data_IF_930748395804
#
_entry.id   IF_930748395804
#
_cell.length_a   1.000
_cell.length_b   1.000
_cell.length_c   1.000
_cell.angle_alpha   90.00
_cell.angle_beta   90.00
_cell.angle_gamma   90.00
#
_symmetry.space_group_name_H-M   'P 1'
#
loop_
_entity.id
_entity.type
_entity.pdbx_description
1 polymer ?
#
# COMPACT_ATOMS: atom_id res chain seq x y z
N UNK A 1 -18.86 -8.31 -13.16
CA UNK A 1 -19.71 -9.11 -12.47
C UNK A 1 -21.35 -7.59 -12.98
N UNK A 2 -20.86 -6.61 -13.80
CA UNK A 2 -22.12 -6.24 -14.72
C UNK A 2 -22.58 -6.98 -15.29
N UNK A 3 -21.75 -8.01 -15.95
CA UNK A 3 -22.18 -9.07 -17.48
C UNK A 3 -22.85 -10.33 -16.59
N UNK A 4 -22.67 -10.57 -15.13
CA UNK A 4 -23.11 -11.81 -14.55
C UNK A 4 -24.78 -11.30 -13.99
N UNK A 5 -24.70 -10.06 -13.49
CA UNK A 5 -26.14 -9.10 -13.82
C UNK A 5 -26.68 -9.18 -15.17
N UNK A 6 -26.07 -9.01 -16.27
CA UNK A 6 -26.46 -8.86 -17.78
C UNK A 6 -27.00 -10.64 -18.03
N UNK A 7 -26.32 -11.40 -17.51
CA UNK A 7 -26.92 -12.92 -17.84
C UNK A 7 -27.49 -13.19 -17.06
N UNK A 8 -27.54 -12.78 -15.90
CA UNK A 8 -29.16 -13.23 -15.16
C UNK A 8 -30.17 -12.15 -15.32
N UNK A 9 -30.15 -11.17 -15.89
CA UNK A 9 -31.02 -10.66 -15.91
C UNK A 9 -31.84 -11.14 -17.54
N UNK A 10 -31.07 -11.54 -18.61
CA UNK A 10 -31.39 -12.38 -19.35
C UNK A 10 -31.69 -13.53 -19.21
N UNK A 11 -31.38 -14.27 -18.59
CA UNK A 11 -32.04 -15.60 -18.26
C UNK A 11 -33.16 -15.66 -16.87
N UNK A 12 -33.22 -14.61 -16.16
CA UNK A 12 -33.78 -14.45 -15.04
C UNK A 12 -35.17 -13.34 -15.24
N UNK A 13 -35.11 -12.45 -16.63
CA UNK A 13 -36.08 -11.51 -16.54
C UNK A 13 -35.64 -9.99 -15.51
N UNK A 14 -34.84 -10.22 -14.85
CA UNK A 14 -34.25 -8.84 -13.81
C UNK A 14 -32.68 -9.58 -13.53
N UNK A 15 -31.80 -8.41 -13.17
CA UNK A 15 -30.78 -8.84 -12.58
C UNK A 15 -30.73 -9.09 -10.70
N UNK A 16 -30.65 -10.02 -9.87
CA UNK A 16 -30.55 -10.22 -9.22
C UNK A 16 -30.12 -8.63 -8.25
N UNK A 17 -30.87 -8.08 -7.16
CA UNK A 17 -30.04 -7.09 -6.33
C UNK A 17 -29.68 -8.32 -5.37
N UNK A 18 -28.29 -7.86 -5.23
CA UNK A 18 -27.44 -8.13 -4.33
C UNK A 18 -26.32 -9.04 -4.63
N UNK A 19 -26.06 -9.51 -6.57
CA UNK A 19 -25.22 -10.65 -7.04
C UNK A 19 -24.20 -10.88 -6.21
N UNK A 20 -23.38 -9.32 -6.51
CA UNK A 20 -22.00 -8.98 -5.35
C UNK A 20 -21.76 -10.05 -3.61
N UNK A 21 -22.43 -9.46 -3.21
CA UNK A 21 -23.18 -9.82 -1.95
C UNK A 21 -23.03 -11.64 -1.91
N UNK A 22 -23.84 -12.32 -3.11
CA UNK A 22 -23.91 -13.78 -3.03
C UNK A 22 -23.03 -14.44 -3.22
N UNK A 23 -22.27 -13.43 -4.32
CA UNK A 23 -21.20 -14.17 -4.80
C UNK A 23 -19.75 -14.48 -3.20
N UNK A 24 -19.62 -13.29 -2.96
CA UNK A 24 -18.77 -12.89 -1.55
C UNK A 24 -19.57 -14.00 -0.84
N UNK A 25 -20.36 -14.16 -0.28
CA UNK A 25 -21.30 -15.26 0.29
C UNK A 25 -20.81 -17.34 0.13
N UNK A 26 -20.95 -17.00 -1.53
CA UNK A 26 -20.72 -18.03 -1.94
C UNK A 26 -19.27 -18.44 -1.70
N UNK A 27 -18.35 -17.52 -1.59
CA UNK A 27 -16.50 -17.75 -1.61
C UNK A 27 -16.31 -18.07 -0.10
N UNK A 28 -17.44 -17.79 0.74
CA UNK A 28 -17.01 -18.32 1.92
C UNK A 28 -16.90 -20.13 2.09
N UNK A 29 -18.06 -20.82 1.44
CA UNK A 29 -18.13 -22.08 1.47
C UNK A 29 -17.11 -22.69 0.07
N UNK A 30 -17.06 -22.09 -1.32
CA UNK A 30 -16.44 -22.99 -2.23
C UNK A 30 -15.45 -21.78 -2.29
N UNK A 31 -14.15 -22.43 -3.85
CA UNK A 31 -13.59 -21.54 -4.10
C UNK A 31 -13.60 -21.36 -5.73
N UNK A 32 -14.29 -19.82 -5.57
CA UNK A 32 -14.26 -19.21 -7.02
C UNK A 32 -13.50 -18.45 -7.42
N UNK A 33 -12.57 -18.23 -7.77
CA UNK A 33 -11.58 -17.70 -8.21
C UNK A 33 -12.32 -16.77 -9.71
N UNK A 34 -12.33 -15.57 -10.20
CA UNK A 34 -12.32 -14.97 -11.44
C UNK A 34 -11.35 -15.45 -12.55
N UNK A 35 -11.76 -15.92 -13.31
CA UNK A 35 -10.96 -16.64 -14.62
C UNK A 35 -11.56 -15.92 -15.76
N UNK A 36 -10.69 -15.01 -16.29
CA UNK A 36 -10.74 -14.26 -17.77
C UNK A 36 -10.71 -15.30 -18.76
N UNK A 37 -12.20 -15.18 -19.63
CA UNK A 37 -11.88 -15.96 -21.02
C UNK A 37 -12.18 -15.05 -21.69
N UNK A 38 -11.73 -14.64 -22.98
CA UNK A 38 -11.55 -13.83 -23.63
C UNK A 38 -11.68 -12.38 -23.06
N UNK A 39 -13.25 -11.51 -23.32
CA UNK A 39 -13.64 -10.40 -23.18
C UNK A 39 -14.06 -10.52 -21.44
N UNK A 40 -14.63 -11.54 -21.04
CA UNK A 40 -15.41 -11.55 -19.82
C UNK A 40 -14.93 -12.58 -18.82
N UNK A 41 -15.30 -12.51 -17.45
CA UNK A 41 -14.94 -12.97 -16.57
C UNK A 41 -16.26 -13.96 -15.81
N UNK A 42 -15.72 -14.98 -15.63
CA UNK A 42 -16.43 -16.16 -14.97
C UNK A 42 -15.66 -16.91 -13.55
N UNK A 43 -16.66 -16.81 -12.85
CA UNK A 43 -16.51 -17.44 -11.41
C UNK A 43 -16.19 -18.77 -11.61
N UNK A 44 -15.19 -19.62 -11.74
CA UNK A 44 -15.50 -20.75 -12.14
C UNK A 44 -15.03 -21.33 -10.31
N UNK A 45 -16.36 -22.22 -10.07
CA UNK A 45 -16.47 -23.13 -8.94
C UNK A 45 -15.04 -24.65 -9.33
N UNK A 46 -13.97 -24.21 -8.82
CA UNK A 46 -12.79 -25.06 -8.60
C UNK A 46 -13.21 -26.13 -7.59
N UNK A 47 -14.02 -26.11 -6.58
CA UNK A 47 -14.45 -26.79 -5.16
C UNK A 47 -14.43 -26.47 -4.35
N UNK A 48 -14.83 -27.34 -3.23
CA UNK A 48 -14.92 -26.78 -1.67
C UNK A 48 -13.75 -25.69 -1.49
N UNK A 49 -14.44 -24.30 -1.16
CA UNK A 49 -12.84 -23.93 -0.61
C UNK A 49 -12.38 -24.82 0.69
N UNK A 50 -10.57 -25.24 0.63
CA UNK A 50 -10.32 -26.17 1.45
C UNK A 50 -10.71 -25.24 2.92
N UNK A 51 -10.95 -25.91 3.64
CA UNK A 51 -11.32 -25.68 5.38
C UNK A 51 -9.96 -24.78 5.64
N UNK A 52 -9.68 -24.20 5.30
CA UNK A 52 -8.61 -22.74 5.51
C UNK A 52 -8.86 -22.43 7.36
N UNK A 53 -9.10 -23.05 8.04
CA UNK A 53 -8.79 -22.68 9.50
C UNK A 53 -9.45 -21.51 9.87
N UNK A 54 -10.75 -20.43 9.20
CA UNK A 54 -11.49 -19.58 9.39
C UNK A 54 -12.34 -20.07 10.29
N UNK A 55 -12.95 -20.40 11.29
CA UNK A 55 -14.28 -20.93 11.55
C UNK A 55 -15.29 -20.04 10.92
N UNK A 56 -16.57 -20.67 11.36
CA UNK A 56 -17.86 -19.75 11.16
C UNK A 56 -17.27 -18.29 11.68
N UNK A 57 -17.78 -17.23 11.38
CA UNK A 57 -17.28 -15.85 11.62
C UNK A 57 -17.80 -15.73 13.51
N UNK A 58 -16.71 -15.78 14.02
CA UNK A 58 -17.61 -15.43 15.59
C UNK A 58 -17.41 -14.14 15.59
N UNK A 59 -19.01 -13.53 16.57
CA UNK A 59 -19.10 -12.18 16.84
C UNK A 59 -18.12 -11.63 17.63
N UNK A 60 -17.50 -10.72 17.01
CA UNK A 60 -16.66 -9.98 17.88
C UNK A 60 -17.14 -9.53 19.50
N UNK A 61 -15.88 -9.97 20.44
CA UNK A 61 -16.71 -9.99 21.60
C UNK A 61 -16.96 -8.83 22.64
N UNK A 62 -17.75 -8.32 23.21
CA UNK A 62 -18.36 -7.40 23.88
C UNK A 62 -17.48 -6.77 24.09
N UNK A 63 -16.49 -6.75 24.74
CA UNK A 63 -15.19 -6.22 25.47
C UNK A 63 -14.20 -5.54 24.37
N UNK A 64 -13.79 -6.64 23.27
CA UNK A 64 -13.04 -6.32 21.72
C UNK A 64 -13.91 -4.95 20.82
N UNK A 65 -14.88 -5.38 20.93
CA UNK A 65 -16.53 -3.86 20.35
C UNK A 65 -16.06 -2.83 21.13
N UNK A 66 -15.70 -2.78 22.81
CA UNK A 66 -15.88 -1.89 23.21
C UNK A 66 -14.50 -0.86 23.47
N UNK A 67 -13.24 -2.16 23.20
CA UNK A 67 -11.93 -1.69 23.04
C UNK A 67 -11.73 -1.05 21.77
N UNK A 68 -12.28 -1.00 20.81
CA UNK A 68 -11.94 -0.47 19.56
C UNK A 68 -12.95 0.95 19.05
N UNK A 69 -14.39 0.88 20.21
CA UNK A 69 -14.81 1.89 19.61
C UNK A 69 -14.69 2.95 21.05
N UNK A 70 -13.52 2.96 21.70
CA UNK A 70 -13.10 3.63 23.15
C UNK A 70 -12.94 5.56 22.56
N UNK A 71 -12.38 4.99 21.38
CA UNK A 71 -11.60 6.49 20.40
C UNK A 71 -12.96 7.65 20.43
N UNK A 72 -14.41 6.83 20.44
CA UNK A 72 -15.72 7.45 20.40
C UNK A 72 -15.50 8.82 18.74
N UNK A 73 -14.34 8.52 17.78
CA UNK A 73 -14.19 9.11 16.76
C UNK A 73 -14.08 7.98 15.58
N UNK A 74 -14.81 8.40 14.38
CA UNK A 74 -14.42 7.64 13.62
C UNK A 74 -13.16 8.32 12.61
N UNK A 75 -12.28 7.05 12.80
CA UNK A 75 -11.14 7.02 12.13
C UNK A 75 -10.75 7.53 10.63
N UNK A 76 -12.01 6.96 9.67
CA UNK A 76 -11.83 8.05 8.23
C UNK A 76 -12.51 9.30 8.51
N UNK A 77 -13.49 9.66 8.67
CA UNK A 77 -13.83 11.55 8.34
C UNK A 77 -13.47 12.14 9.77
N UNK A 78 -13.11 11.53 11.04
CA UNK A 78 -12.99 12.79 12.10
C UNK A 78 -14.65 12.50 13.00
N UNK A 79 -15.79 12.56 12.07
CA UNK A 79 -17.05 12.77 13.09
C UNK A 79 -17.15 11.91 14.31
N UNK A 80 -18.14 12.44 15.41
CA UNK A 80 -18.40 11.92 16.47
C UNK A 80 -19.73 11.71 16.97
N UNK A 81 -19.81 10.17 17.87
CA UNK A 81 -21.13 10.45 18.21
C UNK A 81 -21.97 11.93 18.82
N UNK A 82 -21.39 12.46 19.75
CA UNK A 82 -22.10 13.39 20.49
C UNK A 82 -22.20 15.02 19.61
N UNK A 83 -21.22 14.83 18.97
CA UNK A 83 -21.12 16.33 17.94
C UNK A 83 -21.85 16.28 16.83
N UNK A 84 -21.64 15.41 16.19
CA UNK A 84 -22.11 15.14 14.18
C UNK A 84 -23.64 14.25 14.64
N UNK A 85 -23.94 13.31 15.78
CA UNK A 85 -25.32 12.84 15.88
C UNK A 85 -24.99 10.94 15.14
N UNK A 86 -23.81 10.78 14.82
CA UNK A 86 -23.36 9.85 14.25
C UNK A 86 -23.25 8.15 14.98
N UNK A 87 -23.47 6.85 14.48
CA UNK A 87 -23.62 5.93 15.29
C UNK A 87 -22.46 5.07 14.07
N UNK A 88 -21.16 4.81 15.18
CA UNK A 88 -20.50 3.96 15.29
C UNK A 88 -19.98 2.69 15.99
N UNK A 89 -19.57 2.47 14.20
CA UNK A 89 -19.51 0.53 13.98
C UNK A 89 -17.95 0.42 14.37
N UNK A 90 -17.68 -1.59 14.72
CA UNK A 90 -16.35 -2.02 14.01
C UNK A 90 -16.13 -2.08 12.76
N UNK A 91 -15.13 -1.80 12.76
CA UNK A 91 -14.86 -1.73 10.79
C UNK A 91 -13.60 -2.99 10.49
N UNK A 92 -13.13 -3.35 9.55
CA UNK A 92 -11.62 -4.19 9.55
C UNK A 92 -11.16 -3.58 8.83
N UNK A 93 -9.85 -2.59 9.04
CA UNK A 93 -8.72 -1.70 8.07
C UNK A 93 -8.47 -2.99 6.67
N UNK A 94 -8.08 -3.93 6.84
CA UNK A 94 -8.11 -4.99 5.66
C UNK A 94 -9.51 -5.77 5.98
N UNK A 95 -10.36 -6.12 4.75
CA UNK A 95 -11.35 -6.62 4.62
C UNK A 95 -10.93 -8.47 4.86
N UNK A 96 -12.30 -8.88 5.61
CA UNK A 96 -12.26 -10.38 5.75
C UNK A 96 -12.01 -11.30 4.71
N UNK A 97 -13.03 -10.86 3.61
CA UNK A 97 -12.51 -11.12 2.22
C UNK A 97 -10.90 -11.51 1.94
N UNK A 98 -10.72 -10.52 1.96
CA UNK A 98 -9.03 -9.99 1.72
C UNK A 98 -8.07 -10.80 3.04
N UNK A 99 -8.73 -11.61 3.63
CA UNK A 99 -7.57 -12.25 4.63
C UNK A 99 -7.24 -11.57 5.91
N UNK A 100 -8.11 -10.19 5.91
CA UNK A 100 -7.97 -9.68 7.30
C UNK A 100 -8.79 -10.14 8.40
N UNK A 101 -7.96 -10.01 9.43
CA UNK A 101 -8.01 -11.00 11.06
C UNK A 101 -8.62 -10.12 11.78
N UNK A 102 -9.68 -10.50 13.10
CA UNK A 102 -10.31 -10.03 13.97
C UNK A 102 -9.32 -9.42 14.98
N UNK A 103 -7.99 -9.19 14.84
CA UNK A 103 -7.25 -8.83 15.69
C UNK A 103 -7.37 -7.18 15.97
N UNK A 104 -7.19 -6.76 17.27
CA UNK A 104 -6.93 -5.14 17.24
C UNK A 104 -6.56 -4.27 16.51
N UNK A 105 -5.00 -4.89 15.62
CA UNK A 105 -4.49 -4.39 15.24
C UNK A 105 -5.09 -3.58 13.71
N UNK A 106 -6.22 -5.09 13.12
CA UNK A 106 -6.53 -4.87 12.06
C UNK A 106 -8.26 -4.41 12.53
N UNK A 107 -8.67 -3.83 13.24
CA UNK A 107 -10.09 -3.25 13.79
C UNK A 107 -10.00 -1.66 13.67
N UNK A 108 -10.78 -0.92 13.55
CA UNK A 108 -10.78 0.76 13.32
C UNK A 108 -12.53 1.17 13.58
N UNK A 109 -12.47 1.52 14.59
CA UNK A 109 -14.14 2.68 14.78
C UNK A 109 -14.13 3.66 13.29
N UNK A 110 -15.42 3.26 12.46
CA UNK A 110 -15.84 4.11 11.54
C UNK A 110 -17.70 4.11 11.76
N UNK A 111 -17.86 5.58 11.22
CA UNK A 111 -19.20 6.16 11.04
C UNK A 111 -20.42 4.99 10.12
N UNK A 112 -21.44 4.91 10.01
CA UNK A 112 -22.46 3.73 9.73
C UNK A 112 -22.16 4.03 7.93
N UNK A 113 -22.21 5.61 7.49
CA UNK A 113 -22.14 6.26 6.31
C UNK A 113 -20.72 5.88 5.90
N UNK A 114 -19.11 6.26 6.41
CA UNK A 114 -17.89 5.69 6.12
C UNK A 114 -17.88 3.92 5.72
N UNK A 115 -18.41 3.42 6.84
CA UNK A 115 -18.08 1.64 6.61
C UNK A 115 -19.32 1.45 5.71
N UNK A 116 -20.23 2.32 5.08
CA UNK A 116 -20.75 1.45 3.66
C UNK A 116 -20.02 1.75 2.55
N UNK A 117 -19.62 3.06 2.88
CA UNK A 117 -19.03 3.70 1.37
C UNK A 117 -17.11 2.98 1.08
N UNK A 118 -16.79 2.44 2.54
CA UNK A 118 -15.55 1.60 2.43
C UNK A 118 -15.80 0.54 1.29
N UNK A 119 -16.64 -0.49 2.08
CA UNK A 119 -17.61 -1.65 1.41
C UNK A 119 -17.99 -1.44 0.11
N UNK A 120 -18.82 -0.37 -0.37
CA UNK A 120 -19.04 -0.33 -1.65
C UNK A 120 -17.68 0.01 -2.84
N UNK A 121 -16.28 0.48 -2.04
CA UNK A 121 -15.58 0.81 -3.14
C UNK A 121 -14.67 -0.71 -2.97
N UNK A 122 -14.24 -1.44 -2.18
CA UNK A 122 -13.59 -2.78 -1.90
C UNK A 122 -14.13 -3.60 -2.56
N UNK A 123 -15.93 -3.58 -3.15
CA UNK A 123 -16.66 -4.31 -4.08
C UNK A 123 -16.06 -4.25 -4.85
N UNK A 124 -15.37 -3.06 -5.98
CA UNK A 124 -14.88 -2.87 -7.17
C UNK A 124 -13.78 -3.46 -7.39
N UNK A 125 -13.26 -4.00 -6.49
CA UNK A 125 -11.82 -5.11 -6.71
C UNK A 125 -11.95 -6.35 -5.99
N UNK A 126 -13.37 -6.83 -6.03
CA UNK A 126 -13.79 -8.36 -5.88
C UNK A 126 -12.90 -9.21 -6.71
N UNK A 127 -13.05 -8.98 -7.65
CA UNK A 127 -12.49 -9.33 -9.16
C UNK A 127 -10.99 -10.21 -8.93
N UNK A 128 -10.40 -9.29 -8.02
CA UNK A 128 -9.38 -9.62 -8.16
C UNK A 128 -8.97 -10.22 -6.76
N UNK A 129 -10.11 -10.55 -5.64
CA UNK A 129 -9.92 -11.03 -4.15
C UNK A 129 -8.52 -11.98 -4.24
N UNK A 130 -8.18 -13.07 -4.51
CA UNK A 130 -7.48 -14.01 -4.49
C UNK A 130 -6.04 -13.26 -4.74
N UNK A 131 -5.82 -12.77 -6.14
CA UNK A 131 -4.62 -11.79 -5.86
C UNK A 131 -4.01 -10.66 -4.62
N UNK A 132 -5.21 -10.22 -4.28
CA UNK A 132 -5.49 -9.24 -3.46
C UNK A 132 -4.65 -9.54 -1.98
N UNK A 133 -5.54 -11.25 -1.75
CA UNK A 133 -5.38 -12.09 -0.62
C UNK A 133 -3.71 -12.53 -0.56
N UNK A 134 -3.48 -13.06 -1.26
CA UNK A 134 -2.14 -13.74 -1.57
C UNK A 134 -1.27 -12.08 -1.16
N UNK A 135 -1.27 -10.79 -1.71
CA UNK A 135 -0.62 -10.11 -1.34
C UNK A 135 -0.49 -9.57 -0.35
N UNK A 136 -1.66 -9.84 0.17
CA UNK A 136 -2.07 -8.82 1.83
C UNK A 136 -1.41 -9.50 2.62
N UNK A 137 -0.76 -10.68 2.46
CA UNK A 137 0.33 -11.40 3.89
C UNK A 137 1.33 -10.99 4.22
N UNK A 138 2.15 -10.07 3.19
CA UNK A 138 3.25 -9.49 3.19
C UNK A 138 2.94 -8.41 3.87
N UNK A 139 4.04 -8.36 5.26
CA UNK A 139 4.00 -7.08 6.01
C UNK A 139 4.46 -6.17 5.39
N UNK A 140 5.18 -5.69 4.43
CA UNK A 140 5.69 -4.36 4.09
C UNK A 140 5.48 -4.16 2.78
N UNK A 141 4.62 -2.42 2.48
CA UNK A 141 3.95 -2.17 1.48
C UNK A 141 4.42 -2.40 0.13
N UNK A 142 6.15 -2.79 0.27
CA UNK A 142 6.79 -3.32 -1.43
C UNK A 142 6.53 -4.34 -1.21
N UNK A 143 6.61 -5.04 -0.62
CA UNK A 143 6.40 -6.54 -0.96
C UNK A 143 4.87 -6.75 -1.29
N UNK A 144 4.08 -6.42 -0.42
CA UNK A 144 2.64 -6.02 -0.95
C UNK A 144 2.30 -5.74 -2.75
N UNK A 145 3.22 -4.94 -3.14
CA UNK A 145 3.03 -4.66 -4.47
C UNK A 145 3.56 -5.50 -5.29
N UNK A 146 4.74 -6.07 -5.17
CA UNK A 146 5.34 -6.85 -5.77
C UNK A 146 4.41 -8.28 -5.43
N UNK A 147 4.37 -8.40 -4.57
CA UNK A 147 3.25 -10.39 -4.71
C UNK A 147 2.43 -9.80 -5.59
N UNK A 148 1.68 -9.07 -5.85
CA UNK A 148 0.75 -8.31 -6.73
C UNK A 148 0.75 -8.16 -7.87
N UNK A 149 1.99 -8.02 -8.03
CA UNK A 149 2.73 -7.88 -9.96
C UNK A 149 3.06 -9.68 -9.98
N UNK A 150 3.59 -9.84 -9.10
CA UNK A 150 3.62 -11.61 -9.62
C UNK A 150 2.25 -12.18 -9.74
N UNK A 151 1.25 -12.28 -8.85
CA UNK A 151 0.10 -13.34 -9.17
C UNK A 151 -0.75 -12.62 -10.19
N UNK A 152 -0.59 -11.66 -10.64
CA UNK A 152 -0.96 -11.33 -12.40
C UNK A 152 -0.07 -12.07 -13.68
N UNK A 153 0.96 -12.78 -13.18
CA UNK A 153 1.94 -13.64 -13.86
C UNK A 153 2.15 -12.99 -15.59
N UNK A 154 2.49 -12.38 -15.51
CA UNK A 154 3.03 -11.07 -16.34
C UNK A 154 1.80 -9.86 -16.72
N UNK A 155 0.85 -10.29 -16.76
CA UNK A 155 -0.59 -9.39 -17.50
C UNK A 155 -0.40 -8.16 -16.43
N UNK A 156 -1.06 -6.93 -16.83
CA UNK A 156 -1.08 -5.40 -16.85
C UNK A 156 -2.39 -5.40 -15.21
N UNK A 157 -1.47 -4.47 -14.18
CA UNK A 157 -2.51 -4.26 -12.83
C UNK A 157 -2.78 -3.06 -13.28
N UNK A 158 -4.08 -2.26 -12.87
CA UNK A 158 -4.23 -0.72 -12.94
C UNK A 158 -3.54 -0.20 -11.70
N UNK A 159 -3.25 0.83 -11.94
CA UNK A 159 -2.52 1.56 -10.74
C UNK A 159 -3.71 1.75 -9.03
N UNK A 160 -4.99 1.93 -9.47
CA UNK A 160 -5.95 2.05 -8.54
C UNK A 160 -5.77 0.59 -7.72
N UNK A 161 -5.25 -0.84 -8.26
CA UNK A 161 -5.49 -1.78 -7.32
C UNK A 161 -3.90 -1.74 -6.90
N UNK A 162 -2.66 -1.47 -7.27
CA UNK A 162 -2.05 -1.39 -6.59
C UNK A 162 -2.39 -0.43 -5.65
N UNK A 163 -2.43 0.74 -5.45
CA UNK A 163 -2.90 1.88 -4.06
C UNK A 163 -3.77 1.71 -3.09
N UNK A 164 -4.42 0.64 -3.54
CA UNK A 164 -5.40 -0.44 -2.39
C UNK A 164 -4.66 -1.22 -1.89
N UNK A 165 -3.95 -2.34 -2.34
CA UNK A 165 -3.21 -3.30 -1.88
C UNK A 165 -1.79 -2.53 -1.06
N UNK A 166 -0.85 -1.41 -1.46
CA UNK A 166 0.14 -0.82 -0.71
C UNK A 166 -0.46 -0.35 0.34
N UNK A 167 -2.00 0.17 0.47
CA UNK A 167 -2.55 0.95 2.01
C UNK A 167 -3.08 0.15 2.20
N UNK A 168 -3.53 -1.17 2.76
CA UNK A 168 -3.89 -1.90 3.16
C UNK A 168 -3.12 -1.99 5.07
N UNK A 169 -4.14 -1.89 6.11
CA UNK A 169 -3.72 -1.76 7.35
C UNK A 169 -2.89 -0.58 7.77
N UNK A 170 -2.44 0.04 6.96
CA UNK A 170 -1.39 1.08 7.12
C UNK A 170 -2.14 2.23 6.03
N UNK A 171 -2.52 3.20 6.28
CA UNK A 171 -2.34 4.68 5.39
C UNK A 171 -1.06 5.49 5.04
N UNK A 172 -0.44 4.60 4.13
CA UNK A 172 1.18 5.61 3.87
C UNK A 172 0.63 5.73 1.97
N UNK A 173 0.51 7.17 2.13
CA UNK A 173 -0.23 7.98 0.41
C UNK A 173 1.23 7.41 -0.83
N UNK A 174 2.47 6.67 -0.50
CA UNK A 174 3.31 7.02 -0.93
C UNK A 174 3.87 5.26 -1.80
N UNK A 175 3.09 4.84 -2.78
CA UNK A 175 2.56 3.29 -3.41
C UNK A 175 3.33 3.83 -4.82
N UNK A 176 3.49 5.38 -5.09
CA UNK A 176 4.15 5.08 -6.32
C UNK A 176 6.20 5.21 -6.10
N UNK A 177 5.96 5.66 -4.96
CA UNK A 177 7.52 5.57 -4.65
C UNK A 177 8.18 4.20 -4.22
N UNK A 178 6.85 3.39 -3.46
CA UNK A 178 7.64 2.02 -3.13
C UNK A 178 7.50 1.05 -4.57
N UNK A 179 6.66 1.50 -5.34
CA UNK A 179 7.06 0.81 -6.48
C UNK A 179 8.09 1.80 -7.48
N UNK A 180 8.74 2.53 -7.70
CA UNK A 180 9.55 3.27 -8.10
C UNK A 180 10.95 2.23 -7.66
N UNK A 181 10.81 2.33 -6.41
CA UNK A 181 11.73 1.46 -5.65
C UNK A 181 12.08 -0.07 -5.41
N UNK A 182 11.08 -0.94 -5.82
CA UNK A 182 11.38 -2.50 -6.30
C UNK A 182 12.73 -2.20 -7.17
N UNK A 183 12.93 -1.34 -8.15
CA UNK A 183 13.60 -1.14 -9.26
C UNK A 183 14.97 -1.00 -8.82
N UNK A 184 15.29 -0.92 -7.71
CA UNK A 184 16.64 -1.19 -7.14
C UNK A 184 16.63 -2.51 -6.45
N UNK A 185 15.67 -3.33 -6.27
CA UNK A 185 16.05 -4.75 -6.70
C UNK A 185 16.28 -5.45 -7.75
N UNK A 186 16.72 -4.90 -8.75
CA UNK A 186 16.72 -5.14 -10.39
C UNK A 186 15.29 -5.73 -10.73
N UNK A 187 14.10 -5.35 -10.06
CA UNK A 187 12.99 -5.52 -11.04
C UNK A 187 12.81 -5.16 -12.30
N UNK A 188 12.24 -5.10 -12.96
CA UNK A 188 11.84 -4.50 -14.45
C UNK A 188 10.58 -4.48 -14.68
N UNK A 189 9.96 -2.92 -14.16
CA UNK A 189 8.71 -3.05 -14.08
C UNK A 189 8.33 -1.31 -15.08
N UNK A 190 7.43 -1.99 -15.75
CA UNK A 190 6.65 -1.11 -17.17
C UNK A 190 5.43 -0.58 -17.09
N UNK A 191 5.40 0.60 -17.94
CA UNK A 191 3.62 1.35 -17.64
C UNK A 191 3.42 1.00 -18.81
N UNK A 192 1.99 1.45 -19.12
CA UNK A 192 1.34 2.09 -20.24
C UNK A 192 -0.09 2.86 -19.22
N UNK A 193 -0.08 4.04 -20.13
CA UNK A 193 -1.29 4.22 -20.16
C UNK A 193 -2.49 3.65 -20.89
N UNK A 194 -3.91 4.07 -20.25
CA UNK A 194 -4.77 3.38 -21.32
C UNK A 194 -6.82 3.76 -20.19
N UNK A 195 -7.26 4.08 -21.49
CA UNK A 195 -9.04 4.19 -20.82
C UNK A 195 -9.06 2.64 -20.21
N UNK A 196 -9.46 2.69 -19.13
CA UNK A 196 -10.33 1.61 -17.84
C UNK A 196 -11.95 1.32 -18.58
N UNK A 197 -11.43 0.40 -18.97
CA UNK A 197 -13.11 -0.25 -20.18
C UNK A 197 -14.01 -0.24 -18.73
N UNK A 198 -14.27 -0.50 -17.69
CA UNK A 198 -15.23 -0.37 -16.58
C UNK A 198 -15.32 0.91 -15.79
N UNK A 199 -14.75 2.09 -15.57
CA UNK A 199 -15.06 3.54 -15.10
C UNK A 199 -14.82 4.47 -16.21
N UNK A 200 -13.91 3.94 -17.89
CA UNK A 200 -13.81 5.21 -18.57
C UNK A 200 -12.73 6.19 -18.05
N UNK A 201 -12.08 5.94 -17.20
CA UNK A 201 -11.16 7.37 -16.61
C UNK A 201 -9.55 6.57 -17.57
N UNK A 202 -8.72 7.38 -17.54
CA UNK A 202 -7.61 7.07 -17.58
C UNK A 202 -6.96 6.41 -16.31
N UNK A 203 -6.27 5.69 -16.75
CA UNK A 203 -5.74 4.79 -15.42
C UNK A 203 -4.08 4.24 -15.72
N UNK A 204 -3.25 4.02 -15.08
CA UNK A 204 -1.60 3.76 -15.44
C UNK A 204 -1.78 2.49 -14.94
N UNK A 205 -1.82 1.29 -16.27
CA UNK A 205 -1.27 -0.16 -15.87
C UNK A 205 0.04 0.08 -15.84
N UNK A 206 0.69 -1.16 -14.72
CA UNK A 206 1.70 -1.55 -15.16
C UNK A 206 1.96 -3.22 -14.83
N UNK A 207 3.30 -3.30 -15.54
CA UNK A 207 3.66 -5.20 -15.67
C UNK A 207 4.85 -5.24 -14.74
N UNK A 208 5.43 -6.48 -14.51
CA UNK A 208 6.69 -6.61 -14.11
C UNK A 208 7.17 -7.60 -15.39
N UNK A 209 7.99 -7.28 -15.90
CA UNK A 209 8.77 -8.36 -16.91
C UNK A 209 9.58 -9.13 -16.36
N UNK A 210 10.77 -8.65 -15.25
CA UNK A 210 11.31 -9.59 -14.72
C UNK A 210 11.64 -9.03 -13.15
N UNK A 211 11.78 -9.75 -12.23
CA UNK A 211 12.02 -9.61 -11.10
C UNK A 211 12.76 -10.73 -10.51
N UNK A 212 13.46 -10.06 -9.25
CA UNK A 212 14.68 -11.11 -8.60
C UNK A 212 14.11 -11.90 -7.10
N UNK A 213 14.10 -12.98 -6.66
CA UNK A 213 13.66 -13.42 -5.27
C UNK A 213 13.52 -12.26 -4.14
N UNK A 214 13.01 -12.23 -3.19
CA UNK A 214 13.20 -11.10 -2.12
C UNK A 214 14.26 -11.46 -1.35
N UNK A 215 14.83 -10.24 -1.18
CA UNK A 215 15.91 -9.77 -0.33
C UNK A 215 16.05 -10.70 1.15
N UNK A 216 16.69 -11.24 1.78
CA UNK A 216 16.69 -11.35 2.89
C UNK A 216 16.51 -10.35 4.33
N UNK A 217 15.81 -11.10 5.16
CA UNK A 217 15.36 -9.30 6.34
C UNK A 217 14.52 -8.60 5.45
N UNK A 218 14.44 -6.93 6.19
CA UNK A 218 13.57 -6.14 5.57
C UNK A 218 14.04 -5.47 4.26
N UNK A 219 13.02 -5.30 3.21
CA UNK A 219 12.99 -4.93 1.90
C UNK A 219 13.25 -3.67 1.62
N UNK A 220 12.60 -2.69 2.90
CA UNK A 220 12.90 -1.16 2.80
C UNK A 220 14.10 -1.03 3.07
N UNK A 221 14.93 -1.81 4.10
CA UNK A 221 16.44 -1.86 4.25
C UNK A 221 17.37 -2.04 3.48
N UNK A 222 16.62 -2.79 2.70
CA UNK A 222 17.57 -3.37 1.07
C UNK A 222 17.71 -1.96 0.23
N UNK A 223 16.44 -1.71 -0.35
CA UNK A 223 16.00 -0.75 -1.39
C UNK A 223 16.67 0.61 -0.43
N UNK A 224 16.92 1.36 0.77
CA UNK A 224 17.83 1.97 1.04
C UNK A 224 18.91 1.98 1.14
N UNK A 225 19.56 0.48 1.19
CA UNK A 225 21.03 0.17 1.13
C UNK A 225 21.59 0.31 -0.50
N UNK A 226 20.54 -0.05 -1.46
CA UNK A 226 21.31 -0.19 -3.07
C UNK A 226 20.55 1.07 -3.54
N UNK A 227 19.69 2.43 -2.77
CA UNK A 227 19.43 3.54 -2.89
C UNK A 227 20.54 4.54 -3.64
N UNK A 228 20.03 5.43 -4.29
CA UNK A 228 20.91 6.53 -4.78
C UNK A 228 21.75 6.79 -3.62
N UNK A 229 20.96 7.22 -2.12
CA UNK A 229 22.00 8.05 -0.98
C UNK A 229 22.98 7.16 -0.30
N UNK A 230 22.91 6.19 -0.77
CA UNK A 230 23.62 5.12 -0.25
C UNK A 230 25.04 4.86 -1.51
N UNK A 231 24.48 5.13 -2.82
CA UNK A 231 25.55 5.11 -3.82
C UNK A 231 26.60 5.92 -4.26
N UNK A 232 26.15 7.59 -3.49
CA UNK A 232 27.52 8.32 -3.18
C UNK A 232 28.15 8.02 -2.28
N UNK A 233 27.38 8.11 -1.08
CA UNK A 233 28.37 7.43 0.02
C UNK A 233 29.34 6.11 0.00
N UNK A 234 28.86 4.96 -0.95
CA UNK A 234 29.84 4.13 -1.15
C UNK A 234 30.81 4.26 -2.62
N UNK A 235 30.18 5.23 -3.03
CA UNK A 235 31.65 5.81 -4.58
C UNK A 235 32.43 6.68 -3.47
N UNK A 236 31.97 7.51 -2.29
CA UNK A 236 33.06 8.54 -1.44
C UNK A 236 34.28 7.19 -0.84
N UNK A 237 33.74 6.31 -0.16
CA UNK A 237 34.32 5.30 0.53
C UNK A 237 35.46 4.16 -0.62
N UNK A 238 34.83 3.91 -1.72
CA UNK A 238 35.74 3.48 -2.69
C UNK A 238 36.59 4.41 -2.94
N UNK A 239 36.55 5.62 -3.39
CA UNK A 239 37.17 6.28 -4.05
C UNK A 239 38.68 6.62 -3.51
N UNK A 240 38.25 6.85 -2.01
CA UNK A 240 39.00 7.14 -0.46
C UNK A 240 39.63 5.84 -0.05
N UNK A 241 39.50 4.27 -0.70
CA UNK A 241 39.43 3.61 -0.68
C UNK A 241 41.10 3.28 -1.42
N UNK A 242 40.50 4.22 -2.57
CA UNK A 242 41.73 3.75 -4.34
C UNK A 242 42.85 5.07 -3.89
N UNK A 243 42.62 5.61 -3.15
CA UNK A 243 43.30 6.88 -2.86
C UNK A 243 44.26 6.42 -2.22
N UNK A 244 45.76 6.27 -3.32
CA UNK A 244 47.18 5.56 -2.65
C UNK A 244 47.81 6.75 -1.72
N UNK A 245 48.62 6.03 -0.66
CA UNK A 245 48.70 7.02 0.28
C UNK A 245 49.52 8.06 -0.01
N UNK A 246 49.27 9.46 -0.09
CA UNK A 246 49.73 10.99 -0.44
C UNK A 246 51.05 10.88 0.16
N UNK A 247 52.39 10.54 -0.34
CA UNK A 247 53.76 10.56 0.59
C UNK A 247 53.69 12.25 0.24
N UNK A 248 54.02 12.96 1.31
CA UNK A 248 54.52 13.82 1.78
C UNK A 248 55.53 14.31 0.76
N UNK A 249 55.81 15.29 0.04
CA UNK A 249 57.18 15.62 -0.71
C UNK A 249 57.85 16.55 0.50
N UNK A 250 59.28 15.78 0.87
CA UNK A 250 60.01 16.75 1.64
C UNK A 250 59.87 18.37 1.93
N UNK A 251 60.18 18.58 3.09
CA UNK A 251 59.85 20.20 3.06
C UNK A 251 61.08 20.88 2.57
N UNK A 252 60.44 22.17 2.09
CA UNK A 252 61.31 23.16 1.26
C UNK A 252 61.24 24.40 2.41
N UNK A 253 62.63 25.02 3.04
CA UNK A 253 62.34 26.16 3.91
C UNK A 253 61.64 27.20 3.41
N UNK A 254 60.44 27.82 4.26
CA UNK A 254 60.38 29.11 4.06
C UNK A 254 61.07 30.49 3.72
N UNK A 255 61.23 31.35 2.99
CA UNK A 255 61.64 32.35 3.13
C UNK A 255 60.40 33.39 3.57
N UNK A 256 60.72 34.53 4.82
CA UNK A 256 59.44 35.13 5.23
C UNK A 256 59.26 36.40 4.03
N UNK A 257 58.43 36.98 3.94
CA UNK A 257 57.62 37.92 3.33
C UNK A 257 56.58 38.25 3.00
N UNK A 258 55.60 39.52 3.74
CA UNK A 258 55.24 40.33 3.34
C UNK A 258 53.32 39.72 3.93
N UNK A 259 53.18 40.32 5.27
CA UNK A 259 51.78 40.66 5.52
C UNK A 259 51.23 41.37 4.25
N UNK A 260 49.49 41.14 4.37
CA UNK A 260 48.40 42.01 4.39
C UNK A 260 47.20 41.69 4.71
N UNK A 261 46.73 42.53 5.12
CA UNK A 261 45.34 43.17 6.33
C UNK A 261 44.17 42.19 5.82
N UNK A 262 43.59 41.82 7.20
CA UNK A 262 42.66 40.61 7.61
C UNK A 262 41.30 41.82 6.90
N UNK A 263 40.50 41.29 6.36
CA UNK A 263 38.78 41.25 5.62
C UNK A 263 38.12 40.99 6.83
N UNK A 264 37.61 41.63 7.67
CA UNK A 264 36.25 41.75 8.79
C UNK A 264 35.21 40.75 8.24
N UNK A 265 34.99 39.35 8.69
CA UNK A 265 34.03 38.80 8.20
C UNK A 265 32.92 39.19 8.84
N UNK A 266 31.75 39.21 8.13
CA UNK A 266 30.96 40.09 8.31
C UNK A 266 29.46 38.67 8.98
N UNK A 267 29.21 38.49 10.49
CA UNK A 267 28.48 37.77 11.27
C UNK A 267 26.74 37.86 10.53
N UNK A 268 26.07 36.83 10.43
CA UNK A 268 24.83 36.57 10.21
C UNK A 268 24.21 37.02 11.47
N UNK A 269 23.08 37.93 11.48
CA UNK A 269 21.86 38.04 12.80
C UNK A 269 21.69 36.94 13.00
N UNK A 270 21.56 36.32 13.87
CA UNK A 270 20.36 35.60 15.08
C UNK A 270 19.62 36.34 15.02
N UNK A 271 18.52 35.26 15.07
CA UNK A 271 16.38 34.76 15.08
C UNK A 271 16.41 34.95 17.28
N UNK A 272 16.05 36.03 17.19
CA UNK A 272 15.17 35.93 18.44
C UNK A 272 14.47 34.66 18.99
N UNK A 273 14.74 34.24 19.90
CA UNK A 273 13.65 33.15 20.73
C UNK A 273 12.16 33.81 20.81
N UNK A 274 11.00 33.13 21.61
CA UNK A 274 9.92 32.59 21.75
C UNK A 274 9.35 34.02 23.10
N UNK A 275 8.04 34.52 22.74
CA UNK A 275 6.95 34.24 23.40
C UNK A 275 5.80 33.49 23.48
N UNK A 276 5.84 32.71 24.87
CA UNK A 276 4.17 32.21 24.81
C UNK A 276 3.39 33.52 24.77
N UNK A 277 2.08 32.81 24.33
CA UNK A 277 1.04 33.53 25.17
C UNK A 277 -0.72 32.32 24.76
N UNK A 278 -1.02 31.68 25.68
CA UNK A 278 -2.15 31.48 26.08
C UNK A 278 -3.18 32.48 25.67
N UNK A 279 -4.46 32.02 25.09
CA UNK A 279 -5.50 32.98 25.82
C UNK A 279 -6.92 32.31 24.63
N UNK A 280 -7.75 31.71 25.62
CA UNK A 280 -8.98 31.23 25.66
C UNK A 280 -9.55 30.21 24.62
#
# INVERSE_FOLDING_TARGET
>A
MVEIRAYMAEEFGEAPSQTDRRVRDMRRHFHLPAVQVGKYYYYKLMGRAEAEKGGVRKSISSRLRAEVLQSQRCAQCGRTPSGHHVVLVVDHKVPWSWGGTDDIGNLQPLCEECNSGKRDFYATYDRYADQIREASGHPEPHGRIGELLKSFSGEWVPSSLIEVVASLGQYQNDWQRRLRELRFLDWKIISKRKKDPDTGRINVWYRVEVWKPWPEGSIRAEVTRRGPSNKSSQRWEDESAEALPFTLPAEHPLTPGGGREGVPIKRRPSLPDGQDEALF
#
